data_IF_771805084899
#
_entry.id   IF_771805084899
#
_cell.length_a   1.000
_cell.length_b   1.000
_cell.length_c   1.000
_cell.angle_alpha   90.00
_cell.angle_beta   90.00
_cell.angle_gamma   90.00
#
_symmetry.space_group_name_H-M   'P 1'
#
loop_
_entity.id
_entity.type
_entity.pdbx_description
1 polymer ?
#
# COMPACT_ATOMS: atom_id res chain seq x y z
N UNK A 1 -3.02 -42.77 16.74
CA UNK A 1 -3.68 -41.54 17.00
C UNK A 1 -2.39 -40.85 16.40
N UNK A 2 -2.88 -40.39 15.08
CA UNK A 2 -2.02 -39.55 14.52
C UNK A 2 -2.53 -38.39 14.93
N UNK A 3 -1.02 -36.84 15.13
CA UNK A 3 -1.64 -35.95 15.37
C UNK A 3 -2.03 -34.98 14.00
N UNK A 4 -2.87 -34.27 14.10
CA UNK A 4 -4.01 -33.80 13.11
C UNK A 4 -3.14 -32.35 12.95
N UNK A 5 -2.20 -32.53 11.50
CA UNK A 5 -1.84 -30.94 11.38
C UNK A 5 -2.66 -29.78 11.15
N UNK A 6 -2.12 -29.09 12.44
CA UNK A 6 -2.66 -27.51 12.45
C UNK A 6 -2.50 -26.97 10.92
N UNK A 7 -3.17 -26.85 10.24
CA UNK A 7 -2.52 -26.11 8.93
C UNK A 7 -1.96 -24.73 9.62
N UNK A 8 -0.93 -24.55 8.79
CA UNK A 8 -0.21 -23.25 8.81
C UNK A 8 -1.31 -22.60 8.69
N UNK A 9 -1.43 -21.25 9.11
CA UNK A 9 -2.30 -19.96 8.69
C UNK A 9 -1.47 -19.50 7.69
N UNK A 10 -1.66 -19.14 6.56
CA UNK A 10 -1.11 -18.37 5.72
C UNK A 10 -0.40 -17.34 6.01
N UNK A 11 1.03 -17.10 5.83
CA UNK A 11 1.05 -15.73 6.51
C UNK A 11 0.83 -14.72 5.54
N UNK A 12 0.40 -13.10 5.77
CA UNK A 12 -0.01 -12.57 4.91
C UNK A 12 0.98 -11.87 3.98
N UNK A 13 0.76 -11.62 2.40
CA UNK A 13 1.87 -11.32 1.81
C UNK A 13 2.20 -9.95 1.47
N UNK A 14 0.98 -9.29 1.65
CA UNK A 14 0.35 -7.98 1.47
C UNK A 14 0.20 -7.15 2.22
N UNK A 15 0.94 -5.89 2.53
CA UNK A 15 0.68 -4.91 3.75
C UNK A 15 0.15 -3.52 2.89
N UNK A 16 -1.30 -3.33 3.12
CA UNK A 16 -1.80 -2.10 1.97
C UNK A 16 -2.03 -1.11 3.67
N UNK A 17 -1.43 0.41 3.23
CA UNK A 17 -2.13 1.25 4.42
C UNK A 17 -2.56 2.08 3.74
N UNK A 18 -3.64 1.94 4.58
CA UNK A 18 -5.29 2.59 4.20
C UNK A 18 -5.44 3.79 4.84
N UNK A 19 -6.51 4.95 4.11
CA UNK A 19 -6.46 6.13 5.36
C UNK A 19 -8.05 6.05 5.74
N UNK A 20 -8.44 4.81 6.06
CA UNK A 20 -10.18 4.29 6.91
C UNK A 20 -10.88 4.97 6.06
N UNK A 21 -10.97 5.38 4.80
CA UNK A 21 -12.06 6.13 4.56
C UNK A 21 -13.19 5.25 4.04
N UNK A 22 -14.53 5.64 3.74
CA UNK A 22 -15.42 4.80 3.31
C UNK A 22 -15.40 3.88 2.69
N UNK A 23 -14.92 4.05 1.32
CA UNK A 23 -14.47 3.73 0.10
C UNK A 23 -13.46 2.55 -0.10
N UNK A 24 -11.94 2.48 1.01
CA UNK A 24 -11.62 1.74 1.12
C UNK A 24 -12.00 0.89 2.04
N UNK A 25 -12.75 1.25 3.48
CA UNK A 25 -13.46 -0.31 3.89
C UNK A 25 -14.34 -1.03 3.01
N UNK A 26 -15.30 -0.20 2.49
CA UNK A 26 -15.99 -0.77 1.56
C UNK A 26 -15.69 -2.24 0.32
N UNK A 27 -14.11 -1.39 -0.26
CA UNK A 27 -13.30 -2.34 -0.73
C UNK A 27 -12.75 -3.60 0.01
N UNK A 28 -12.50 -3.45 1.15
CA UNK A 28 -12.18 -4.57 2.07
C UNK A 28 -13.19 -5.25 2.29
N UNK A 29 -14.35 -4.50 2.37
CA UNK A 29 -15.21 -5.40 2.74
C UNK A 29 -15.85 -6.76 1.84
N UNK A 30 -15.23 -6.51 0.50
CA UNK A 30 -15.87 -7.25 -0.89
C UNK A 30 -14.77 -8.19 -1.42
N UNK A 31 -13.66 -8.21 -0.11
CA UNK A 31 -12.57 -9.14 -0.75
C UNK A 31 -13.32 -10.38 -0.50
N UNK A 32 -12.37 -11.79 -1.24
CA UNK A 32 -12.27 -12.89 -1.31
C UNK A 32 -12.59 -13.41 0.03
N UNK A 33 -13.00 -14.28 0.61
CA UNK A 33 -12.73 -14.80 1.82
C UNK A 33 -11.34 -15.76 2.18
N UNK A 34 -11.22 -16.54 0.45
CA UNK A 34 -10.04 -17.14 0.23
C UNK A 34 -8.84 -16.59 0.21
N UNK A 35 -8.53 -15.07 0.14
CA UNK A 35 -7.80 -14.13 -0.66
C UNK A 35 -7.43 -13.27 0.73
N UNK A 36 -8.23 -13.07 2.14
CA UNK A 36 -8.50 -12.26 2.72
C UNK A 36 -7.13 -12.48 4.02
N UNK A 37 -7.25 -13.89 4.20
CA UNK A 37 -5.70 -14.34 5.10
C UNK A 37 -4.72 -13.77 4.54
N UNK A 38 -4.42 -13.65 3.36
CA UNK A 38 -3.16 -12.87 2.29
C UNK A 38 -3.08 -11.80 2.55
N UNK A 39 -4.11 -10.64 3.17
CA UNK A 39 -3.74 -9.22 3.46
C UNK A 39 -3.69 -9.17 4.50
N UNK A 40 -3.16 -7.89 5.14
CA UNK A 40 -2.76 -7.15 6.44
C UNK A 40 -2.65 -5.93 6.75
N UNK A 41 -3.92 -5.23 6.30
CA UNK A 41 -3.88 -3.79 6.10
C UNK A 41 -3.72 -3.15 7.31
N UNK A 42 -2.97 -2.21 7.22
CA UNK A 42 -2.82 -1.21 8.25
C UNK A 42 -3.92 0.52 7.85
N UNK A 43 -4.57 -0.10 8.55
CA UNK A 43 -6.20 1.49 8.77
C UNK A 43 -5.61 2.54 9.25
N UNK A 44 -5.17 3.30 9.19
CA UNK A 44 -4.84 5.17 9.52
C UNK A 44 -5.87 5.67 9.58
N UNK A 45 -6.08 5.69 11.29
CA UNK A 45 -7.33 6.76 11.26
C UNK A 45 -7.07 8.00 11.77
N UNK A 46 -7.89 8.79 11.23
CA UNK A 46 -8.11 10.65 11.72
C UNK A 46 -9.20 10.58 12.33
N UNK A 47 -10.17 10.13 13.19
CA UNK A 47 -11.07 10.15 13.61
C UNK A 47 -11.57 9.17 13.94
N UNK A 48 -12.17 9.02 15.55
CA UNK A 48 -12.96 7.64 16.14
C UNK A 48 -14.26 7.78 15.67
N UNK A 49 -14.67 7.28 14.67
CA UNK A 49 -16.27 7.03 13.87
C UNK A 49 -16.75 5.84 14.08
N UNK A 50 -18.18 6.34 14.89
CA UNK A 50 -18.90 5.04 15.07
C UNK A 50 -19.51 3.89 13.86
N UNK A 51 -19.48 4.47 12.81
CA UNK A 51 -19.58 4.04 11.50
C UNK A 51 -18.36 3.68 10.59
N UNK A 52 -17.40 4.45 11.38
CA UNK A 52 -15.75 3.20 10.98
C UNK A 52 -15.77 2.09 11.66
N UNK A 53 -16.06 2.12 12.61
CA UNK A 53 -15.84 0.98 13.31
C UNK A 53 -16.57 0.25 13.98
N UNK A 54 -17.90 0.19 12.92
CA UNK A 54 -18.76 -1.03 12.50
C UNK A 54 -18.33 -1.20 10.81
N UNK A 55 -18.07 -0.66 10.00
CA UNK A 55 -17.04 -1.07 9.05
C UNK A 55 -16.27 -2.44 9.40
N UNK A 56 -15.48 -2.05 9.83
CA UNK A 56 -14.04 -3.06 11.04
C UNK A 56 -14.45 -3.54 11.38
N UNK A 57 -15.47 -4.17 12.00
CA UNK A 57 -16.56 -5.09 12.82
C UNK A 57 -16.97 -5.98 11.74
N UNK A 58 -17.37 -5.59 10.55
CA UNK A 58 -17.69 -6.40 9.29
C UNK A 58 -16.79 -6.72 8.29
N UNK A 59 -15.11 -6.49 8.75
CA UNK A 59 -14.29 -6.82 7.54
C UNK A 59 -14.37 -8.87 7.58
N UNK A 60 -14.29 -9.12 6.30
CA UNK A 60 -14.41 -10.60 6.29
C UNK A 60 -13.76 -11.87 7.09
N UNK A 61 -13.95 -11.93 7.43
CA UNK A 61 -13.29 -13.75 8.77
C UNK A 61 -12.00 -14.07 7.79
N UNK A 62 -11.47 -13.51 8.87
CA UNK A 62 -9.67 -13.82 8.63
C UNK A 62 -9.10 -12.58 8.63
N UNK A 63 -9.57 -11.53 7.82
CA UNK A 63 -8.78 -10.41 7.83
C UNK A 63 -9.02 -9.60 9.09
N UNK A 64 -7.61 -9.68 9.64
CA UNK A 64 -7.70 -8.83 11.10
C UNK A 64 -6.43 -7.61 11.02
N UNK A 65 -7.81 -6.21 10.90
CA UNK A 65 -6.81 -5.33 10.27
C UNK A 65 -6.04 -4.54 11.48
N UNK A 66 -4.66 -4.48 11.31
CA UNK A 66 -3.70 -3.58 12.11
C UNK A 66 -4.58 -1.89 12.00
N UNK A 67 -4.19 -1.06 13.11
CA UNK A 67 -4.84 0.31 13.01
C UNK A 67 -3.99 0.89 14.09
N UNK A 68 -3.66 2.13 13.16
CA UNK A 68 -2.62 3.40 13.19
C UNK A 68 -3.49 4.59 13.73
N UNK A 69 -3.76 4.80 14.72
CA UNK A 69 -4.38 6.20 15.94
C UNK A 69 -2.89 6.97 16.29
N UNK A 70 -1.62 6.91 15.73
CA UNK A 70 -1.22 8.21 15.74
C UNK A 70 -1.16 9.65 15.58
N UNK A 71 -2.66 9.81 14.68
CA UNK A 71 -2.85 11.02 14.02
C UNK A 71 -3.72 11.27 15.04
N UNK A 72 -4.57 10.51 16.18
CA UNK A 72 -5.65 11.23 17.14
C UNK A 72 -5.01 11.60 18.39
N UNK A 73 -5.14 12.36 19.35
CA UNK A 73 -5.10 12.60 20.96
C UNK A 73 -5.09 11.70 21.41
N UNK A 74 -4.00 11.55 22.68
CA UNK A 74 -4.07 10.32 23.54
C UNK A 74 -5.66 10.46 24.47
N UNK A 75 -6.31 10.09 24.40
CA UNK A 75 -7.92 10.25 25.13
C UNK A 75 -8.10 8.38 25.26
N UNK A 76 -9.04 8.30 25.92
CA UNK A 76 -9.67 7.43 26.27
C UNK A 76 -10.72 6.55 25.02
N UNK A 77 -10.59 7.23 24.30
CA UNK A 77 -11.80 6.95 23.34
C UNK A 77 -11.13 5.95 22.00
N UNK A 78 -9.51 6.41 22.32
CA UNK A 78 -8.66 6.23 21.08
C UNK A 78 -7.90 5.03 21.87
N UNK A 79 -7.94 4.87 22.79
CA UNK A 79 -7.84 2.97 23.31
C UNK A 79 -8.45 2.25 22.95
N UNK A 80 -7.74 1.40 21.47
CA UNK A 80 -8.25 0.02 20.99
C UNK A 80 -8.66 -0.92 21.90
N UNK A 81 -8.50 -0.86 22.86
CA UNK A 81 -9.37 -1.89 23.56
C UNK A 81 -10.67 -1.78 24.10
N UNK A 82 -10.75 -0.69 24.22
CA UNK A 82 -12.09 0.06 24.24
C UNK A 82 -13.37 -0.58 23.04
N UNK A 83 -12.83 -0.39 21.94
CA UNK A 83 -14.04 -0.28 21.10
C UNK A 83 -14.42 -2.14 20.77
N UNK A 84 -14.09 -3.02 21.45
CA UNK A 84 -14.44 -4.18 21.22
C UNK A 84 -14.61 -5.15 19.87
N UNK A 85 -13.79 -4.61 19.52
CA UNK A 85 -13.35 -4.81 17.80
C UNK A 85 -11.60 -5.40 17.85
N UNK A 86 -11.78 -6.91 17.74
CA UNK A 86 -10.44 -6.97 17.47
C UNK A 86 -9.62 -6.89 16.20
N UNK A 87 -8.35 -5.89 16.73
CA UNK A 87 -7.65 -5.21 16.19
C UNK A 87 -5.89 -5.45 16.64
N UNK A 88 -4.83 -4.83 15.37
CA UNK A 88 -3.74 -5.09 16.03
C UNK A 88 -3.69 -4.14 16.05
N UNK A 89 -2.74 -3.47 17.14
CA UNK A 89 -2.41 -2.23 17.11
C UNK A 89 -0.66 -2.06 16.60
N UNK A 90 -1.00 -0.96 15.90
CA UNK A 90 0.77 0.13 15.08
C UNK A 90 0.97 0.75 15.76
N UNK A 91 2.32 0.45 16.23
CA UNK A 91 2.75 1.24 17.09
C UNK A 91 4.23 2.42 16.89
N UNK A 92 4.31 3.20 16.76
CA UNK A 92 5.44 4.21 16.54
C UNK A 92 6.48 4.56 17.42
N UNK A 93 7.73 4.23 16.86
CA UNK A 93 9.01 5.06 17.54
C UNK A 93 8.87 6.06 18.68
N UNK A 94 7.87 7.46 18.27
CA UNK A 94 7.89 8.19 18.82
C UNK A 94 6.81 8.74 19.58
N UNK A 95 5.53 7.57 19.66
CA UNK A 95 4.81 7.46 20.84
C UNK A 95 5.29 7.37 22.36
N UNK A 96 4.40 7.80 22.96
CA UNK A 96 4.56 8.32 24.72
C UNK A 96 4.24 7.03 25.25
N UNK A 97 4.82 6.90 26.46
CA UNK A 97 4.67 5.68 27.24
C UNK A 97 3.26 5.16 27.40
N UNK A 98 2.50 6.41 28.28
CA UNK A 98 1.00 5.71 27.89
C UNK A 98 0.43 5.18 26.94
N UNK A 99 0.68 5.37 25.77
CA UNK A 99 0.37 4.98 24.64
C UNK A 99 1.29 3.71 23.96
N UNK A 100 2.47 3.39 24.66
CA UNK A 100 3.15 2.27 24.31
C UNK A 100 2.41 0.88 25.08
N UNK A 101 2.05 1.22 26.44
CA UNK A 101 1.02 0.85 27.47
C UNK A 101 -0.05 0.21 26.99
N UNK A 102 -1.01 1.26 26.73
CA UNK A 102 -2.33 0.98 25.91
C UNK A 102 -2.25 0.16 24.60
N UNK A 103 -0.93 -0.16 23.73
CA UNK A 103 -0.95 -0.64 22.74
C UNK A 103 -0.69 -2.01 22.89
N UNK A 104 0.07 -2.00 24.42
CA UNK A 104 0.59 -3.49 24.88
C UNK A 104 -0.46 -4.20 25.48
N UNK A 105 -1.51 -3.18 26.17
CA UNK A 105 -2.46 -4.01 26.54
C UNK A 105 -3.61 -4.30 25.13
N UNK A 106 -3.95 -3.91 24.40
CA UNK A 106 -4.67 -4.13 22.95
C UNK A 106 -4.21 -5.05 22.36
N UNK A 107 -2.63 -5.46 22.40
CA UNK A 107 -1.82 -6.35 21.72
C UNK A 107 -2.03 -7.73 22.83
N UNK A 108 -2.08 -7.60 24.04
CA UNK A 108 -2.59 -8.80 24.86
C UNK A 108 -4.04 -9.47 24.81
N UNK A 109 -4.68 -8.43 24.38
CA UNK A 109 -6.34 -8.52 24.29
C UNK A 109 -6.73 -9.45 23.35
N UNK A 110 -5.92 -8.98 22.08
CA UNK A 110 -6.86 -9.55 20.93
C UNK A 110 -5.98 -10.71 19.95
N UNK A 111 -4.77 -10.44 19.85
CA UNK A 111 -3.79 -10.88 18.85
C UNK A 111 -2.34 -11.17 19.23
N UNK A 112 -1.90 -11.02 20.86
CA UNK A 112 -0.67 -10.96 21.30
C UNK A 112 0.26 -10.89 20.48
N UNK A 113 -0.06 -9.55 19.51
CA UNK A 113 0.52 -8.82 18.51
C UNK A 113 0.63 -7.83 18.24
N UNK A 114 1.55 -6.75 17.12
CA UNK A 114 1.58 -5.63 17.18
C UNK A 114 2.69 -5.33 16.16
N UNK A 115 2.27 -4.25 15.39
CA UNK A 115 2.62 -3.58 13.54
C UNK A 115 3.55 -2.10 14.66
N UNK A 116 5.43 -2.58 14.40
CA UNK A 116 5.47 -1.64 14.71
C UNK A 116 6.00 -0.70 13.11
N UNK A 117 6.10 0.63 12.64
CA UNK A 117 5.82 1.31 12.35
C UNK A 117 7.12 2.38 12.23
N UNK A 118 8.05 2.06 11.57
CA UNK A 118 9.12 3.29 11.01
C UNK A 118 9.16 3.98 9.69
N UNK A 119 8.56 5.08 10.17
CA UNK A 119 8.72 5.96 8.76
C UNK A 119 9.85 6.65 8.62
N UNK A 120 10.79 5.86 7.82
CA UNK A 120 11.86 6.32 6.88
C UNK A 120 12.44 7.68 6.57
N UNK A 121 11.85 8.83 6.30
CA UNK A 121 11.41 9.86 6.33
C UNK A 121 12.07 10.78 7.64
N UNK A 122 11.29 9.97 8.86
CA UNK A 122 10.88 10.92 10.00
C UNK A 122 12.04 10.40 11.56
N UNK A 123 12.49 8.92 11.42
CA UNK A 123 13.58 8.36 12.00
C UNK A 123 14.78 8.87 11.35
N UNK A 124 15.33 9.81 12.14
CA UNK A 124 16.99 10.46 11.11
C UNK A 124 18.26 10.17 12.39
N UNK A 125 17.24 9.81 13.56
CA UNK A 125 18.42 9.26 14.19
C UNK A 125 19.48 8.23 14.48
N UNK A 126 19.60 7.68 13.75
CA UNK A 126 20.58 6.81 13.27
C UNK A 126 20.34 5.54 13.75
N UNK A 127 20.92 4.31 14.17
CA UNK A 127 20.59 2.66 14.65
C UNK A 127 20.50 3.04 16.02
N UNK A 128 21.27 3.49 16.49
CA UNK A 128 21.60 3.17 18.53
C UNK A 128 20.10 4.04 18.84
N UNK A 129 19.58 5.29 18.61
CA UNK A 129 18.63 5.96 18.61
C UNK A 129 17.25 4.72 18.39
N UNK A 130 17.19 4.00 17.08
CA UNK A 130 16.12 3.99 16.65
C UNK A 130 16.25 2.21 17.66
N UNK A 131 17.53 1.95 18.05
CA UNK A 131 17.21 0.35 19.17
C UNK A 131 16.37 0.72 20.48
N UNK A 132 17.21 2.00 20.65
CA UNK A 132 16.53 2.49 22.25
C UNK A 132 15.35 2.69 22.36
N UNK A 133 15.10 3.39 20.76
CA UNK A 133 13.25 3.55 21.01
C UNK A 133 12.57 2.55 20.30
N UNK A 134 12.94 1.30 20.17
CA UNK A 134 12.48 -0.36 20.21
C UNK A 134 11.94 -0.73 21.79
N UNK A 135 13.86 -0.39 22.07
CA UNK A 135 13.42 -0.79 23.84
C UNK A 135 12.66 -0.37 24.36
N UNK A 136 12.37 0.84 24.44
CA UNK A 136 10.87 1.33 24.72
C UNK A 136 9.96 0.82 24.39
N UNK A 137 9.30 0.14 23.27
CA UNK A 137 8.16 -0.26 23.13
C UNK A 137 8.35 -1.79 23.68
N UNK A 138 9.40 -2.86 23.98
CA UNK A 138 9.31 -4.00 24.56
C UNK A 138 9.28 -3.74 26.24
N UNK A 139 10.15 -2.31 26.79
CA UNK A 139 9.63 -1.99 28.21
C UNK A 139 8.07 -1.79 28.16
N UNK A 140 7.75 -0.90 27.41
CA UNK A 140 6.43 -0.17 28.01
C UNK A 140 4.69 -1.17 27.47
N UNK A 141 5.11 -1.78 26.21
CA UNK A 141 3.86 -2.19 25.44
C UNK A 141 4.51 -3.66 26.39
N UNK A 142 5.44 -4.08 26.73
CA UNK A 142 5.34 -5.89 27.07
C UNK A 142 5.07 -6.59 26.11
N UNK A 143 5.83 -6.34 25.32
CA UNK A 143 6.00 -7.03 23.86
C UNK A 143 7.76 -6.97 23.59
N UNK A 144 7.58 -8.30 22.79
CA UNK A 144 9.13 -9.15 22.06
C UNK A 144 8.95 -8.39 20.53
N UNK A 145 10.34 -8.55 20.01
CA UNK A 145 9.99 -8.80 18.63
C UNK A 145 9.25 -9.79 18.39
N UNK A 146 9.39 -10.70 18.31
CA UNK A 146 9.25 -12.11 18.33
C UNK A 146 7.32 -11.64 17.73
N UNK A 147 6.78 -11.36 18.18
CA UNK A 147 5.52 -10.82 18.38
C UNK A 147 5.03 -9.34 17.34
N UNK A 148 6.04 -8.77 16.62
CA UNK A 148 5.94 -7.70 16.34
C UNK A 148 6.36 -7.91 14.69
N UNK A 149 5.22 -7.27 13.80
CA UNK A 149 5.61 -7.06 12.07
C UNK A 149 6.28 -5.95 12.36
N UNK A 150 7.48 -5.92 11.59
CA UNK A 150 7.97 -4.44 11.59
C UNK A 150 7.07 -3.72 10.12
N UNK A 151 6.98 -2.75 9.75
CA UNK A 151 6.60 -2.08 8.79
C UNK A 151 7.55 -0.65 8.23
N UNK A 152 8.46 -0.87 7.47
CA UNK A 152 8.99 0.20 6.97
C UNK A 152 8.43 1.24 5.79
N UNK A 153 8.23 2.18 6.24
CA UNK A 153 7.19 3.14 5.52
C UNK A 153 8.24 4.21 5.26
N UNK A 154 8.34 4.03 3.35
CA UNK A 154 9.22 4.99 2.99
C UNK A 154 8.29 6.27 2.38
N UNK A 155 7.78 6.38 2.79
CA UNK A 155 6.37 7.77 2.43
C UNK A 155 5.72 7.55 1.07
N UNK A 156 5.93 8.96 0.48
CA UNK A 156 6.13 9.08 -1.22
C UNK A 156 6.74 8.66 -1.97
N UNK A 157 7.12 7.98 -3.15
CA UNK A 157 8.31 7.39 -4.04
C UNK A 157 7.30 7.68 -5.28
N UNK A 158 7.49 8.46 -5.97
CA UNK A 158 6.68 8.91 -6.84
C UNK A 158 7.05 9.36 -8.07
N UNK A 159 8.70 9.98 -8.09
CA UNK A 159 9.22 9.61 -9.43
C UNK A 159 10.67 9.16 -9.15
N UNK A 160 11.51 8.68 -10.09
CA UNK A 160 13.06 8.68 -9.82
C UNK A 160 13.91 9.11 -8.95
N UNK A 161 13.99 10.27 -8.23
CA UNK A 161 14.35 11.48 -7.71
C UNK A 161 14.09 10.94 -6.07
N UNK A 162 12.70 10.38 -6.14
CA UNK A 162 12.25 9.73 -4.82
C UNK A 162 12.47 8.52 -4.33
N UNK A 163 12.99 7.79 -5.30
CA UNK A 163 13.55 6.36 -5.28
C UNK A 163 14.86 6.58 -5.56
N UNK A 164 15.55 7.11 -5.59
CA UNK A 164 16.95 6.99 -5.16
C UNK A 164 17.22 8.15 -3.73
N UNK A 165 17.13 8.55 -3.14
CA UNK A 165 16.03 9.30 -1.92
C UNK A 165 16.20 8.05 -0.82
N UNK A 166 15.06 7.33 -1.36
CA UNK A 166 14.52 6.17 -0.07
C UNK A 166 15.44 4.64 0.45
N UNK A 167 15.46 4.36 -1.17
CA UNK A 167 16.36 3.31 -1.11
C UNK A 167 17.54 2.87 -0.59
N UNK A 168 18.64 4.09 -0.33
CA UNK A 168 19.45 3.71 0.33
C UNK A 168 18.82 4.03 2.31
N UNK A 169 18.30 4.79 2.36
CA UNK A 169 17.46 4.77 3.50
C UNK A 169 17.02 3.51 4.11
N UNK A 170 16.13 3.23 3.23
CA UNK A 170 15.19 1.34 3.55
C UNK A 170 16.31 0.62 3.72
N UNK A 171 16.65 0.42 2.77
CA UNK A 171 18.15 -0.46 3.17
C UNK A 171 19.10 -0.75 4.15
N UNK A 172 19.02 0.99 4.74
CA UNK A 172 20.13 0.94 6.43
C UNK A 172 18.92 0.57 7.06
N UNK A 173 17.38 0.75 7.16
CA UNK A 173 16.45 0.10 8.36
C UNK A 173 16.10 -1.56 8.23
N UNK A 174 16.26 -1.69 6.61
CA UNK A 174 16.37 -3.15 6.37
C UNK A 174 17.63 -4.12 7.57
N UNK A 175 18.75 -3.29 7.16
CA UNK A 175 19.65 -4.20 7.77
C UNK A 175 19.67 -3.67 8.89
N UNK A 176 19.21 -2.73 9.69
CA UNK A 176 19.44 -2.84 11.30
C UNK A 176 18.09 -3.76 11.95
N UNK A 177 17.00 -4.11 11.24
CA UNK A 177 15.63 -4.60 11.63
C UNK A 177 16.31 -6.44 11.65
N UNK A 178 17.17 -7.03 10.61
CA UNK A 178 17.87 -8.45 10.92
C UNK A 178 18.52 -8.41 12.37
N UNK A 179 18.90 -7.43 12.94
CA UNK A 179 19.23 -7.37 14.45
C UNK A 179 18.15 -7.78 15.35
N UNK A 180 17.13 -7.90 15.20
CA UNK A 180 16.22 -8.35 15.55
C UNK A 180 15.06 -9.95 15.09
N UNK A 181 14.74 -10.21 16.15
CA UNK A 181 13.60 -11.24 15.50
C UNK A 181 12.28 -10.91 15.24
N UNK A 182 11.87 -10.29 14.17
CA UNK A 182 10.81 -9.82 14.10
C UNK A 182 10.28 -10.72 13.16
N UNK A 183 8.65 -11.07 13.76
CA UNK A 183 7.77 -11.76 13.10
C UNK A 183 7.73 -11.63 11.37
N UNK A 184 7.80 -10.14 10.90
CA UNK A 184 7.77 -10.45 9.40
C UNK A 184 8.42 -9.13 9.28
N UNK A 185 9.21 -8.21 8.09
CA UNK A 185 9.43 -6.95 7.82
C UNK A 185 8.86 -6.93 6.56
N UNK A 186 7.98 -5.69 6.77
CA UNK A 186 7.51 -5.07 5.15
C UNK A 186 8.18 -3.65 4.54
N UNK A 187 8.36 -3.80 3.71
CA UNK A 187 8.33 -2.05 3.08
C UNK A 187 7.54 -2.11 2.27
N UNK A 188 6.75 -0.33 2.45
CA UNK A 188 5.99 0.18 2.16
C UNK A 188 6.24 1.85 1.69
N UNK A 189 5.60 1.58 0.22
CA UNK A 189 5.97 3.07 -0.46
C UNK A 189 4.94 3.64 -1.03
N UNK A 190 4.24 4.62 -0.98
CA UNK A 190 3.49 5.63 -2.00
C UNK A 190 3.66 5.58 -3.32
N UNK A 191 3.07 5.49 -4.23
CA UNK A 191 3.45 5.32 -5.67
C UNK A 191 2.45 6.40 -6.03
N UNK A 192 1.04 6.88 -5.86
CA UNK A 192 0.69 7.87 -6.50
C UNK A 192 1.27 9.42 -6.31
N UNK A 193 1.05 10.16 -7.11
CA UNK A 193 1.04 11.56 -6.71
C UNK A 193 0.70 12.37 -5.64
N UNK A 194 0.84 12.97 -5.24
CA UNK A 194 -0.20 14.00 -3.74
C UNK A 194 -1.06 14.54 -4.66
N UNK A 195 -0.83 15.12 -6.08
CA UNK A 195 -2.06 15.85 -6.62
C UNK A 195 -2.46 15.13 -7.64
N UNK A 196 -3.16 15.09 -8.19
CA UNK A 196 -3.57 14.63 -9.90
C UNK A 196 -4.18 15.98 -10.89
N UNK A 197 -3.87 16.90 -9.90
CA UNK A 197 -4.31 18.12 -11.02
C UNK A 197 -3.74 18.56 -11.91
N UNK A 198 -2.58 18.43 -12.22
CA UNK A 198 -1.66 18.86 -13.39
C UNK A 198 -2.07 17.96 -14.63
N UNK A 199 -2.75 16.38 -14.15
CA UNK A 199 -2.82 15.39 -15.54
C UNK A 199 -3.72 15.57 -16.19
N UNK A 200 -3.70 15.87 -17.14
CA UNK A 200 -4.74 15.85 -18.55
C UNK A 200 -6.19 15.34 -17.97
N UNK A 201 -6.76 15.49 -18.64
CA UNK A 201 -8.30 15.03 -18.91
C UNK A 201 -8.60 14.44 -20.16
N UNK A 202 -10.13 13.37 -19.52
CA UNK A 202 -10.44 13.19 -21.46
C UNK A 202 -9.87 12.20 -21.93
N UNK A 203 -8.45 12.06 -21.10
CA UNK A 203 -7.53 10.42 -21.80
C UNK A 203 -7.36 10.13 -20.79
N UNK A 204 -6.94 8.73 -20.80
CA UNK A 204 -5.85 7.77 -19.86
C UNK A 204 -4.24 7.86 -19.85
N UNK A 205 -4.07 8.30 -18.68
CA UNK A 205 -2.50 8.79 -18.44
C UNK A 205 -1.90 7.61 -17.53
N UNK A 206 -0.76 6.96 -18.35
CA UNK A 206 0.34 6.20 -17.63
C UNK A 206 1.25 6.57 -16.29
N UNK A 207 1.23 6.50 -15.34
CA UNK A 207 2.23 6.66 -14.53
C UNK A 207 2.88 5.49 -13.69
N UNK A 208 4.01 5.67 -13.77
CA UNK A 208 5.14 4.50 -13.71
C UNK A 208 4.96 4.04 -12.15
N UNK A 209 4.64 2.75 -11.20
CA UNK A 209 4.49 2.74 -10.14
C UNK A 209 6.37 2.43 -9.08
N UNK A 210 6.89 3.63 -9.02
CA UNK A 210 8.19 3.96 -8.63
C UNK A 210 8.27 3.59 -6.60
N UNK A 211 7.07 2.58 -6.31
CA UNK A 211 6.87 2.25 -4.50
C UNK A 211 7.18 0.85 -5.37
N UNK A 212 6.32 0.28 -6.14
CA UNK A 212 7.02 -1.17 -6.63
C UNK A 212 8.42 -1.40 -7.48
N UNK A 213 9.03 -0.60 -7.45
CA UNK A 213 10.29 -0.60 -8.26
C UNK A 213 10.99 -0.87 -7.39
N UNK A 214 11.06 0.10 -6.03
CA UNK A 214 11.50 0.29 -4.93
C UNK A 214 11.38 -1.08 -3.90
N UNK A 215 10.56 -1.84 -4.20
CA UNK A 215 10.54 -2.84 -3.56
C UNK A 215 10.96 -4.11 -4.14
N UNK A 216 10.88 -4.05 -5.38
CA UNK A 216 11.83 -5.00 -6.22
C UNK A 216 12.94 -5.21 -6.27
N UNK A 217 13.43 -3.58 -5.90
CA UNK A 217 15.41 -3.71 -5.70
C UNK A 217 15.35 -4.11 -4.14
N UNK A 218 14.36 -4.43 -3.89
CA UNK A 218 15.02 -4.69 -2.42
C UNK A 218 14.26 -6.02 -2.00
N UNK A 219 14.21 -7.20 -2.91
CA UNK A 219 13.49 -8.35 -3.14
C UNK A 219 14.45 -9.41 -2.26
N UNK A 220 15.49 -8.86 -2.99
CA UNK A 220 16.92 -9.57 -2.36
C UNK A 220 17.14 -9.88 -0.67
N UNK A 221 16.53 -9.06 -0.20
CA UNK A 221 16.27 -8.99 1.40
C UNK A 221 15.47 -9.63 2.00
N UNK A 222 14.83 -10.25 1.14
CA UNK A 222 13.50 -10.91 2.08
C UNK A 222 12.30 -9.90 2.17
N UNK A 223 12.03 -8.76 2.15
CA UNK A 223 11.05 -7.91 2.69
C UNK A 223 9.64 -8.30 1.70
N UNK A 224 8.65 -8.14 2.96
CA UNK A 224 6.82 -8.13 2.48
C UNK A 224 6.45 -7.14 1.40
N UNK A 225 5.75 -7.04 0.55
CA UNK A 225 5.33 -5.84 -0.20
C UNK A 225 4.06 -5.16 0.64
N UNK A 226 4.31 -3.64 0.84
CA UNK A 226 3.39 -2.99 1.00
C UNK A 226 3.31 -1.73 -0.07
N UNK A 227 2.26 -1.02 0.22
CA UNK A 227 1.60 0.24 -0.76
C UNK A 227 0.32 0.99 0.22
N UNK A 228 0.23 2.14 -0.57
CA UNK A 228 -1.28 2.87 0.28
C UNK A 228 -2.50 2.72 -0.70
N UNK A 229 -2.32 1.47 -1.31
CA UNK A 229 -3.58 1.45 -2.04
C UNK A 229 -3.58 2.65 -3.39
N UNK A 230 -4.46 3.19 -4.00
CA UNK A 230 -4.68 4.09 -4.58
C UNK A 230 -4.59 5.68 -4.02
N UNK A 231 -4.33 5.77 -3.19
CA UNK A 231 -3.88 7.23 -2.22
C UNK A 231 -2.45 7.58 -2.87
N UNK A 232 -2.02 8.55 -2.23
CA UNK A 232 -1.03 9.25 -2.23
C UNK A 232 -0.72 8.85 -0.15
N UNK A 233 0.66 8.51 -0.34
CA UNK A 233 1.27 8.26 1.23
C UNK A 233 0.84 9.83 2.12
N UNK A 234 1.22 11.30 1.02
CA UNK A 234 1.27 12.38 2.15
C UNK A 234 -0.22 13.19 0.77
N UNK A 235 -1.27 13.08 1.24
CA UNK A 235 -2.41 13.54 0.04
C UNK A 235 -2.10 15.20 0.14
N UNK A 236 -2.23 15.85 -0.80
CA UNK A 236 -1.54 17.36 -0.57
C UNK A 236 -3.20 17.38 -0.18
N UNK A 237 -3.78 18.62 0.70
CA UNK A 237 -5.27 18.74 0.94
C UNK A 237 -5.84 19.11 -0.44
N UNK A 238 -6.97 18.86 0.00
CA UNK A 238 -7.96 18.99 -1.56
C UNK A 238 -8.27 20.53 -1.28
N UNK A 239 -8.10 21.07 -2.31
CA UNK A 239 -8.23 22.23 -2.65
C UNK A 239 -10.07 22.57 -2.77
N UNK A 240 -10.90 23.14 -2.52
CA UNK A 240 -12.31 23.60 -3.73
C UNK A 240 -11.87 23.27 -4.99
N UNK A 241 -11.91 21.99 -5.29
CA UNK A 241 -11.96 22.60 -6.81
C UNK A 241 -12.25 21.38 -8.04
N UNK A 242 -11.42 20.39 -8.06
CA UNK A 242 -11.26 19.19 -9.32
C UNK A 242 -12.53 18.68 -8.68
N UNK A 243 -12.98 17.80 -8.71
CA UNK A 243 -14.07 16.85 -7.93
C UNK A 243 -14.45 15.96 -9.65
N UNK A 244 -13.48 15.96 -10.88
CA UNK A 244 -13.66 15.30 -11.79
C UNK A 244 -13.45 13.71 -11.55
N UNK A 245 -14.71 13.46 -12.36
CA UNK A 245 -14.61 11.64 -12.22
C UNK A 245 -12.97 11.10 -12.42
N UNK A 246 -13.17 10.47 -11.52
CA UNK A 246 -11.47 9.49 -11.03
C UNK A 246 -11.44 8.32 -10.86
N UNK A 247 -11.01 7.41 -12.23
CA UNK A 247 -10.01 5.82 -11.70
C UNK A 247 -8.85 5.76 -11.82
N UNK A 248 -8.26 5.21 -10.35
CA UNK A 248 -6.95 4.71 -10.87
C UNK A 248 -6.95 3.21 -10.84
N UNK A 249 -6.54 3.02 -11.98
CA UNK A 249 -6.42 1.59 -12.31
C UNK A 249 -5.12 1.28 -12.43
N UNK A 250 -4.32 0.16 -11.44
CA UNK A 250 -3.62 -0.80 -11.27
C UNK A 250 -3.40 -2.05 -12.83
N UNK A 251 -2.21 -1.61 -12.74
CA UNK A 251 -1.56 -2.70 -14.02
C UNK A 251 0.06 -3.11 -14.01
N UNK A 252 0.30 -3.60 -14.34
CA UNK A 252 1.79 -4.35 -14.33
C UNK A 252 2.73 -3.58 -14.72
N UNK A 253 3.15 -3.01 -13.34
CA UNK A 253 4.24 -1.62 -12.89
C UNK A 253 3.55 -0.47 -13.65
N UNK A 254 2.32 -0.23 -13.57
CA UNK A 254 2.00 0.81 -14.04
C UNK A 254 1.15 1.05 -13.36
N UNK A 255 0.44 2.81 -13.36
CA UNK A 255 -0.68 3.02 -12.94
C UNK A 255 -1.74 3.87 -13.93
N UNK A 256 -2.69 3.30 -14.37
CA UNK A 256 -3.74 4.19 -15.43
C UNK A 256 -4.37 5.09 -14.76
N UNK A 257 -4.44 6.55 -14.98
CA UNK A 257 -5.44 7.18 -14.53
C UNK A 257 -6.15 7.84 -15.32
N UNK A 258 -7.44 7.46 -14.87
CA UNK A 258 -8.56 7.99 -15.80
C UNK A 258 -9.03 9.62 -15.26
N UNK A 259 -9.29 10.69 -15.80
CA UNK A 259 -10.14 11.57 -15.40
C UNK A 259 -10.96 12.44 -16.40
N UNK A 260 -11.88 12.38 -16.32
CA UNK A 260 -13.07 12.84 -17.22
C UNK A 260 -13.34 14.42 -16.78
N UNK A 261 -13.13 15.20 -17.28
CA UNK A 261 -13.85 16.43 -17.32
C UNK A 261 -15.63 16.36 -17.52
N UNK A 262 -16.01 17.18 -16.40
CA UNK A 262 -17.32 17.51 -16.93
C UNK A 262 -18.01 18.51 -17.69
N UNK A 263 -17.52 18.83 -18.44
CA UNK A 263 -17.83 19.54 -19.79
C UNK A 263 -18.30 18.87 -20.83
N UNK A 264 -19.28 19.40 -21.66
CA UNK A 264 -19.51 18.90 -22.65
C UNK A 264 -20.80 17.48 -22.51
N UNK A 265 -21.68 17.46 -20.92
CA UNK A 265 -22.92 16.05 -21.01
C UNK A 265 -22.96 16.23 -19.61
N UNK A 266 -23.81 15.36 -18.89
CA UNK A 266 -24.05 14.79 -17.19
C UNK A 266 -23.61 14.39 -17.10
N UNK A 267 -23.04 14.23 -16.04
CA UNK A 267 -21.95 13.97 -14.92
C UNK A 267 -21.97 11.81 -15.37
N UNK A 268 -23.21 11.44 -15.32
CA UNK A 268 -23.16 10.40 -15.47
C UNK A 268 -22.75 9.42 -16.95
N UNK A 269 -23.09 10.38 -18.16
CA UNK A 269 -22.64 10.38 -19.27
C UNK A 269 -21.34 10.12 -19.08
N UNK A 270 -20.44 11.40 -18.71
CA UNK A 270 -19.16 11.21 -18.81
C UNK A 270 -18.41 10.49 -17.90
N UNK A 271 -18.75 9.65 -17.16
CA UNK A 271 -18.17 8.38 -16.14
C UNK A 271 -18.57 7.50 -16.64
N UNK A 272 -20.07 7.09 -17.66
CA UNK A 272 -19.93 5.98 -18.15
C UNK A 272 -19.16 5.66 -19.64
N UNK A 273 -18.76 6.88 -20.48
CA UNK A 273 -17.68 7.24 -21.32
C UNK A 273 -16.45 6.54 -20.59
N UNK A 274 -15.67 6.89 -19.85
CA UNK A 274 -14.32 6.89 -18.95
C UNK A 274 -14.47 5.41 -18.85
N UNK A 275 -15.62 4.87 -18.02
CA UNK A 275 -15.79 3.36 -18.08
C UNK A 275 -15.60 2.61 -19.32
N UNK A 276 -16.37 3.09 -20.31
CA UNK A 276 -15.95 2.23 -21.49
C UNK A 276 -14.38 2.55 -22.20
N UNK A 277 -13.92 3.27 -22.10
CA UNK A 277 -12.79 3.61 -22.24
C UNK A 277 -11.52 2.62 -21.98
N UNK A 278 -11.94 2.58 -20.21
CA UNK A 278 -11.40 1.86 -19.72
C UNK A 278 -11.30 0.16 -19.86
N UNK A 279 -12.73 -0.24 -20.40
CA UNK A 279 -13.12 -1.88 -20.20
C UNK A 279 -12.39 -2.19 -21.97
N UNK A 280 -12.39 -1.01 -22.62
CA UNK A 280 -11.80 -1.48 -23.87
C UNK A 280 -10.62 -1.14 -24.10
N UNK A 281 -9.46 -1.30 -22.74
CA UNK A 281 -8.02 -0.77 -22.67
C UNK A 281 -7.62 -2.07 -22.56
N UNK A 282 -6.30 -2.48 -23.53
CA UNK A 282 -5.35 -3.57 -23.49
C UNK A 282 -4.65 -4.50 -21.89
N UNK A 283 -5.02 -3.09 -20.83
CA UNK A 283 -4.56 -3.45 -19.68
C UNK A 283 -5.90 -3.78 -18.81
N UNK A 284 -7.17 -3.89 -19.26
CA UNK A 284 -7.92 -4.21 -18.70
C UNK A 284 -8.19 -6.12 -18.44
N UNK A 285 -8.43 -6.65 -17.50
CA UNK A 285 -7.94 -8.01 -17.08
C UNK A 285 -8.45 -9.06 -17.68
N UNK A 286 -8.25 -9.69 -18.47
CA UNK A 286 -8.71 -11.12 -19.15
C UNK A 286 -10.25 -11.69 -18.65
N UNK A 287 -9.69 -12.03 -17.02
CA UNK A 287 -10.94 -12.05 -16.38
C UNK A 287 -12.33 -11.25 -16.67
N UNK A 288 -11.88 -10.13 -17.05
CA UNK A 288 -13.04 -9.25 -17.19
C UNK A 288 -13.66 -8.91 -15.88
N UNK A 289 -15.11 -8.09 -16.22
CA UNK A 289 -16.00 -8.00 -14.62
C UNK A 289 -15.61 -8.87 -13.91
N UNK A 290 -14.81 -10.07 -13.38
CA UNK A 290 -15.07 -11.10 -12.66
C UNK A 290 -13.48 -11.14 -11.54
N UNK A 291 -12.92 -10.32 -12.17
CA UNK A 291 -11.44 -10.30 -11.64
C UNK A 291 -11.36 -9.51 -9.99
N UNK A 292 -12.16 -8.63 -9.92
CA UNK A 292 -12.68 -7.94 -8.49
C UNK A 292 -14.08 -7.53 -8.62
N UNK A 293 -14.65 -7.13 -7.29
CA UNK A 293 -16.07 -6.52 -7.22
C UNK A 293 -15.91 -4.86 -7.97
N UNK A 294 -14.44 -4.30 -7.84
CA UNK A 294 -14.26 -3.26 -8.67
C UNK A 294 -14.66 -2.97 -10.26
N UNK A 295 -13.96 -4.30 -10.59
CA UNK A 295 -14.55 -4.35 -12.12
C UNK A 295 -15.40 -4.75 -13.10
N UNK A 296 -16.39 -5.54 -11.77
CA UNK A 296 -17.66 -5.81 -11.99
C UNK A 296 -18.46 -4.35 -12.06
N UNK A 297 -18.42 -3.48 -11.02
CA UNK A 297 -19.16 -2.62 -11.19
C UNK A 297 -18.39 -1.45 -11.97
N UNK A 298 -17.17 -1.08 -12.49
CA UNK A 298 -16.56 -0.48 -13.47
C UNK A 298 -17.45 -0.94 -14.97
N UNK A 299 -17.52 -2.57 -15.45
CA UNK A 299 -18.37 -2.74 -16.32
C UNK A 299 -19.98 -2.47 -16.72
N UNK A 300 -20.40 -2.48 -14.99
CA UNK A 300 -21.87 -1.34 -14.80
C UNK A 300 -22.07 -0.61 -15.65
N UNK A 301 -20.98 0.33 -15.39
CA UNK A 301 -21.55 1.79 -16.28
C UNK A 301 -21.26 2.00 -16.64
N UNK A 302 -19.81 1.29 -17.62
CA UNK A 302 -19.45 1.28 -19.48
C UNK A 302 -21.09 0.73 -19.93
N UNK A 303 -21.54 0.29 -19.29
CA UNK A 303 -23.27 -0.50 -20.09
C UNK A 303 -23.93 0.08 -19.36
N UNK A 304 -23.86 1.12 -18.98
CA UNK A 304 -25.02 2.08 -18.32
C UNK A 304 -26.29 1.51 -17.51
N UNK A 305 -25.97 0.17 -17.12
CA UNK A 305 -26.74 -0.18 -16.09
C UNK A 305 -27.19 0.26 -14.62
N UNK A 306 -26.21 0.99 -14.32
CA UNK A 306 -26.20 2.00 -13.08
C UNK A 306 -25.64 2.98 -13.26
N UNK A 307 -26.02 3.67 -12.76
CA UNK A 307 -25.26 5.19 -12.88
C UNK A 307 -23.88 5.76 -11.88
N UNK A 308 -23.33 7.20 -12.30
CA UNK A 308 -22.07 7.23 -12.29
C UNK A 308 -21.45 6.69 -10.79
N UNK A 309 -22.28 6.55 -9.89
CA UNK A 309 -21.47 7.10 -8.52
C UNK A 309 -21.31 7.93 -7.94
N UNK A 310 -20.46 7.80 -6.80
CA UNK A 310 -19.79 9.02 -6.08
C UNK A 310 -17.83 9.40 -6.18
N UNK A 311 -17.17 9.95 -5.80
CA UNK A 311 -15.91 9.60 -5.54
C UNK A 311 -15.66 8.92 -4.56
N UNK A 312 -16.74 8.55 -3.29
CA UNK A 312 -16.48 7.54 -2.36
C UNK A 312 -15.97 5.93 -3.81
N UNK A 313 -17.21 5.96 -4.45
CA UNK A 313 -17.66 4.46 -4.90
C UNK A 313 -16.26 4.59 -6.11
N UNK A 314 -16.04 5.27 -6.64
CA UNK A 314 -14.71 5.43 -7.90
C UNK A 314 -13.93 4.94 -6.65
N UNK A 315 -13.08 5.72 -5.49
CA UNK A 315 -12.18 5.12 -4.82
C UNK A 315 -12.19 3.52 -4.42
N UNK A 316 -13.46 3.09 -4.21
CA UNK A 316 -13.77 2.17 -3.32
C UNK A 316 -13.47 0.69 -4.50
N UNK A 317 -14.10 1.10 -5.89
CA UNK A 317 -13.72 0.07 -7.27
C UNK A 317 -12.37 0.32 -7.74
N UNK A 318 -11.84 1.52 -7.37
CA UNK A 318 -10.67 1.16 -7.56
C UNK A 318 -9.62 0.50 -6.71
N UNK A 319 -9.85 1.13 -5.23
CA UNK A 319 -8.76 0.25 -4.14
C UNK A 319 -9.41 -1.47 -4.41
N UNK A 320 -10.85 -1.77 -4.98
CA UNK A 320 -11.12 -3.23 -4.96
C UNK A 320 -10.31 -3.87 -6.18
N UNK A 321 -9.95 -3.01 -7.10
CA UNK A 321 -9.06 -3.93 -8.51
C UNK A 321 -7.66 -3.89 -7.96
N UNK A 322 -7.28 -2.96 -7.35
CA UNK A 322 -5.86 -2.47 -7.07
C UNK A 322 -5.27 -3.87 -6.15
N UNK A 323 -5.97 -3.93 -4.94
CA UNK A 323 -6.24 -5.28 -3.63
C UNK A 323 -6.41 -6.40 -4.72
N UNK A 324 -6.77 -6.72 -5.38
CA UNK A 324 -6.85 -7.99 -6.02
C UNK A 324 -5.91 -8.10 -7.27
N UNK A 325 -5.32 -7.00 -7.98
CA UNK A 325 -4.18 -6.99 -8.58
C UNK A 325 -2.80 -7.28 -8.10
N UNK A 326 -2.44 -6.42 -6.73
CA UNK A 326 -1.30 -6.69 -6.30
C UNK A 326 -1.30 -8.06 -5.53
N UNK A 327 -2.63 -8.44 -4.95
CA UNK A 327 -2.72 -10.14 -4.43
C UNK A 327 -2.22 -11.16 -5.65
N UNK A 328 -3.24 -11.17 -6.89
CA UNK A 328 -2.63 -12.04 -7.61
C UNK A 328 -1.10 -11.96 -8.60
N UNK A 329 -0.58 -11.10 -8.40
CA UNK A 329 0.64 -10.75 -8.58
C UNK A 329 1.94 -11.41 -8.06
N UNK A 330 1.64 -11.11 -6.69
CA UNK A 330 2.77 -11.55 -4.89
C UNK A 330 2.43 -12.82 -5.30
N UNK A 331 0.98 -13.81 -5.64
CA UNK A 331 0.90 -15.33 -5.35
C UNK A 331 1.29 -15.79 -6.66
N UNK A 332 1.71 -15.09 -7.80
CA UNK A 332 1.76 -15.72 -9.12
C UNK A 332 3.14 -16.87 -8.66
N UNK A 333 3.04 -17.94 -9.42
CA UNK A 333 4.74 -18.61 -9.24
C UNK A 333 5.78 -17.88 -9.83
N UNK A 334 7.12 -18.26 -9.31
CA UNK A 334 8.68 -17.48 -9.75
C UNK A 334 8.45 -17.69 -11.39
N UNK A 335 8.10 -18.45 -11.84
CA UNK A 335 8.11 -19.41 -13.56
C UNK A 335 7.24 -18.43 -14.02
N UNK A 336 6.31 -17.70 -13.94
CA UNK A 336 5.33 -16.89 -14.33
C UNK A 336 5.34 -15.30 -14.20
N UNK A 337 6.48 -14.90 -13.75
CA UNK A 337 6.79 -13.58 -13.18
C UNK A 337 7.27 -13.04 -14.80
N UNK A 338 7.19 -12.23 -15.41
CA UNK A 338 7.62 -11.41 -16.82
C UNK A 338 8.48 -10.72 -16.00
N UNK A 339 9.58 -10.62 -16.51
CA UNK A 339 11.21 -9.63 -16.49
C UNK A 339 10.85 -8.37 -16.19
N UNK A 340 11.72 -7.90 -15.32
CA UNK A 340 11.38 -6.32 -14.74
C UNK A 340 11.95 -5.46 -16.06
N UNK A 341 10.35 -4.83 -16.63
CA UNK A 341 10.42 -3.82 -17.73
C UNK A 341 11.55 -3.03 -17.77
N UNK A 342 12.19 -2.70 -16.26
CA UNK A 342 12.74 -1.51 -16.06
C UNK A 342 14.47 -2.14 -16.21
N UNK A 343 14.56 -3.28 -16.49
CA UNK A 343 15.81 -3.72 -16.24
C UNK A 343 16.79 -3.41 -17.78
N UNK A 344 16.30 -3.14 -18.99
CA UNK A 344 16.49 -2.58 -20.24
C UNK A 344 16.98 -1.69 -20.65
N UNK A 345 16.66 -0.20 -19.41
CA UNK A 345 16.62 1.26 -19.43
C UNK A 345 18.50 1.42 -18.61
N UNK A 346 18.62 1.02 -17.80
CA UNK A 346 19.59 0.88 -17.34
C UNK A 346 21.60 0.59 -18.10
N UNK A 347 20.76 -0.66 -18.99
CA UNK A 347 21.62 -0.50 -19.51
C UNK A 347 22.21 0.32 -20.72
N UNK A 348 21.29 0.77 -21.07
CA UNK A 348 21.03 2.04 -22.14
C UNK A 348 21.59 3.17 -22.02
N UNK A 349 21.76 3.22 -20.44
CA UNK A 349 22.22 4.59 -20.12
C UNK A 349 23.82 4.76 -19.76
N UNK A 350 24.47 3.62 -19.74
CA UNK A 350 25.89 3.70 -19.81
C UNK A 350 26.52 4.73 -21.22
N UNK A 351 27.59 5.12 -20.87
CA UNK A 351 28.36 5.94 -21.83
C UNK A 351 29.41 5.05 -21.97
N UNK A 352 29.17 4.31 -23.46
CA UNK A 352 30.48 3.39 -23.75
C UNK A 352 31.84 4.24 -23.58
N UNK A 353 31.94 4.31 -23.25
CA UNK A 353 33.89 5.11 -23.02
C UNK A 353 34.52 4.84 -24.29
N UNK A 354 34.90 5.34 -24.92
CA UNK A 354 35.84 5.54 -26.26
C UNK A 354 37.03 4.84 -26.04
N UNK A 355 37.16 4.07 -27.35
CA UNK A 355 38.22 3.08 -26.95
C UNK A 355 39.50 3.77 -27.13
N UNK A 356 40.53 4.25 -26.30
CA UNK A 356 41.71 4.82 -27.29
C UNK A 356 42.81 3.90 -27.82
N UNK A 357 42.42 4.14 -29.39
CA UNK A 357 43.44 3.41 -30.63
C UNK A 357 44.50 4.01 -29.89
N UNK A 358 45.69 2.80 -30.14
CA UNK A 358 46.92 2.81 -29.67
C UNK A 358 47.41 3.25 -31.12
N UNK A 359 48.05 4.40 -30.65
CA UNK A 359 49.32 5.15 -32.25
C UNK A 359 50.36 3.89 -31.96
N UNK A 360 50.45 3.20 -33.45
CA UNK A 360 51.31 2.40 -33.81
C UNK A 360 52.73 3.61 -33.86
N UNK A 361 54.14 3.27 -33.71
CA UNK A 361 55.12 4.13 -33.93
C UNK A 361 55.58 3.37 -35.07
N UNK A 362 56.06 4.50 -36.07
CA UNK A 362 56.50 3.60 -36.91
C UNK A 362 58.16 4.20 -37.07
N UNK A 363 59.00 3.55 -36.71
CA UNK A 363 60.76 3.58 -36.96
C UNK A 363 60.50 4.04 -38.68
N UNK A 364 61.67 5.08 -38.67
CA UNK A 364 62.59 5.37 -39.87
C UNK A 364 63.31 6.60 -39.19
#
# INVERSE_FOLDING_TARGET
MVPAHRGRVAEPVYRPILASRRGELEALSHLDGAVAPLLAPVLELSTVDPIVLDLIGRLPAGLVPAVDVSALPEAPETELVRWGVPVVPVIGLADSDRRLVAHGVAAQAYARRAVVRLRAGQDRAGPDATTAAAERIWRYGRLVPEQCDLLIDAGDVCCPADLRVAEPRVRRLVNWARRHAWRTVTVAAGGMPPTLSRLPTDEPVRLDRWDWLLWLRLAELGVGYGDYGVAAASPAGEGPGDRFPTVRYTADGAWWVYRWSRRGGRGDERFADLCRTLVAAPHWPPAGAGFSWGDHELLRRARRVAGAGSPTNWTAWSTSHHLAHVLATLTRPARDQRPDPWRGEEERGRPTRPHRGGEARRAG
#
